data_IF_502335488425
#
_entry.id   IF_502335488425
#
_cell.length_a   1.000
_cell.length_b   1.000
_cell.length_c   1.000
_cell.angle_alpha   90.00
_cell.angle_beta   90.00
_cell.angle_gamma   90.00
#
_symmetry.space_group_name_H-M   'P 1'
#
loop_
_entity.id
_entity.type
_entity.pdbx_description
1 polymer ?
#
# COMPACT_ATOMS: atom_id res chain seq x y z
N UNK A 1 -1.45 -27.18 -2.92
CA UNK A 1 -3.69 -26.42 -2.76
C UNK A 1 -3.48 -25.31 -3.72
N UNK A 2 -4.14 -25.79 -4.68
CA UNK A 2 -4.32 -25.01 -6.21
C UNK A 2 -5.41 -24.16 -5.69
N UNK A 3 -4.96 -22.53 -5.34
CA UNK A 3 -5.71 -21.79 -5.04
C UNK A 3 -6.40 -21.09 -6.68
N UNK A 4 -8.01 -21.96 -6.40
CA UNK A 4 -8.76 -21.60 -7.39
C UNK A 4 -8.54 -19.87 -7.66
N UNK A 5 -8.41 -19.23 -8.51
CA UNK A 5 -8.30 -18.38 -9.60
C UNK A 5 -9.74 -18.06 -10.38
N UNK A 6 -10.98 -17.85 -9.15
CA UNK A 6 -11.63 -17.36 -9.36
C UNK A 6 -11.80 -16.22 -9.92
N UNK A 7 -12.46 -16.45 -11.16
CA UNK A 7 -11.79 -14.54 -11.73
C UNK A 7 -13.35 -14.05 -11.24
N UNK A 8 -13.48 -12.87 -10.56
CA UNK A 8 -13.85 -12.28 -10.21
C UNK A 8 -14.47 -11.59 -11.60
N UNK A 9 -15.82 -11.13 -11.97
CA UNK A 9 -15.72 -10.46 -12.91
C UNK A 9 -16.77 -8.85 -13.38
N UNK A 10 -15.00 -8.00 -12.88
CA UNK A 10 -15.22 -6.58 -12.75
C UNK A 10 -16.26 -6.07 -13.18
N UNK A 11 -17.12 -5.88 -13.88
CA UNK A 11 -18.37 -5.88 -14.93
C UNK A 11 -18.04 -4.67 -15.57
N UNK A 12 -16.84 -4.79 -15.74
CA UNK A 12 -16.04 -3.16 -16.72
C UNK A 12 -15.92 -3.98 -18.02
N UNK A 13 -16.02 -3.09 -19.29
CA UNK A 13 -15.39 -3.12 -20.57
C UNK A 13 -14.03 -2.51 -20.70
N UNK A 14 -13.17 -3.90 -21.69
CA UNK A 14 -11.67 -3.43 -21.89
C UNK A 14 -11.83 -1.83 -21.90
N UNK A 15 -12.37 -1.56 -22.25
CA UNK A 15 -12.13 0.12 -22.47
C UNK A 15 -12.42 0.93 -21.49
N UNK A 16 -12.72 0.51 -20.25
CA UNK A 16 -13.03 1.36 -19.34
C UNK A 16 -11.91 1.12 -18.04
N UNK A 17 -11.59 -0.27 -18.28
CA UNK A 17 -10.18 -0.83 -17.22
C UNK A 17 -9.35 -0.09 -18.05
N UNK A 18 -9.08 0.10 -19.43
CA UNK A 18 -7.68 0.90 -19.29
C UNK A 18 -8.03 2.48 -19.35
N UNK A 19 -9.14 2.96 -19.25
CA UNK A 19 -9.26 4.34 -19.02
C UNK A 19 -8.89 4.36 -17.30
N UNK A 20 -9.55 3.81 -16.83
CA UNK A 20 -9.46 3.43 -15.18
C UNK A 20 -8.11 3.37 -14.89
N UNK A 21 -7.13 2.65 -15.53
CA UNK A 21 -5.54 2.32 -14.90
C UNK A 21 -5.00 3.85 -15.28
N UNK A 22 -5.42 3.97 -16.37
CA UNK A 22 -4.42 5.26 -16.89
C UNK A 22 -4.57 6.80 -15.84
N UNK A 23 -5.91 6.88 -15.27
CA UNK A 23 -6.37 7.78 -14.45
C UNK A 23 -5.90 7.57 -13.43
N UNK A 24 -6.07 6.37 -13.11
CA UNK A 24 -5.41 6.17 -11.42
C UNK A 24 -3.96 6.21 -11.32
N UNK A 25 -3.10 5.97 -12.57
CA UNK A 25 -1.61 6.02 -12.68
C UNK A 25 -1.82 7.97 -12.57
N UNK A 26 -1.95 8.41 -13.69
CA UNK A 26 -1.90 10.12 -13.71
C UNK A 26 -2.39 10.80 -12.27
N UNK A 27 -3.65 10.19 -11.90
CA UNK A 27 -4.14 10.71 -10.20
C UNK A 27 -2.78 10.74 -9.10
N UNK A 28 -2.25 9.04 -9.11
CA UNK A 28 -1.50 9.00 -8.21
C UNK A 28 -0.14 9.67 -8.43
N UNK A 29 0.33 10.07 -9.34
CA UNK A 29 1.63 10.58 -9.46
C UNK A 29 1.69 12.30 -9.35
N UNK A 30 0.46 12.71 -9.71
CA UNK A 30 0.47 13.87 -9.13
C UNK A 30 0.36 13.84 -7.74
N UNK A 31 -1.00 13.07 -7.27
CA UNK A 31 -1.05 13.18 -5.59
C UNK A 31 0.42 13.19 -5.32
N UNK A 32 1.71 12.16 -5.83
CA UNK A 32 2.85 11.77 -4.88
C UNK A 32 3.38 13.00 -5.04
N UNK A 33 3.25 14.19 -5.82
CA UNK A 33 4.38 14.98 -6.32
C UNK A 33 3.91 16.03 -5.12
N UNK A 34 2.60 15.82 -5.21
CA UNK A 34 1.93 17.46 -3.99
C UNK A 34 2.08 16.52 -2.57
N UNK A 35 1.89 15.75 -2.30
CA UNK A 35 2.30 14.81 -1.02
C UNK A 35 3.59 14.82 -0.63
N UNK A 36 4.59 14.92 -1.41
CA UNK A 36 5.92 14.00 -1.29
C UNK A 36 6.63 15.21 -0.27
N UNK A 37 6.55 16.90 0.00
CA UNK A 37 6.55 17.59 1.45
C UNK A 37 6.08 16.90 2.58
N UNK A 38 4.67 16.58 2.58
CA UNK A 38 4.22 16.06 3.59
C UNK A 38 4.45 14.34 3.99
N UNK A 39 5.26 13.66 2.77
CA UNK A 39 5.56 12.32 3.67
C UNK A 39 7.00 12.14 3.99
N UNK A 40 8.03 13.62 3.58
CA UNK A 40 9.12 13.59 4.20
C UNK A 40 9.19 13.85 5.52
N UNK A 41 7.96 15.17 6.11
CA UNK A 41 7.59 15.71 7.56
C UNK A 41 7.51 14.35 8.20
N UNK A 42 6.41 13.39 7.60
CA UNK A 42 5.83 12.25 8.14
C UNK A 42 7.11 10.88 8.51
N UNK A 43 7.83 10.72 7.44
CA UNK A 43 9.18 10.30 7.57
C UNK A 43 10.20 10.44 8.78
N UNK A 44 10.20 11.82 8.76
CA UNK A 44 11.28 12.26 10.02
C UNK A 44 10.99 12.03 11.31
N UNK A 45 9.21 12.40 11.34
CA UNK A 45 9.05 12.26 12.58
C UNK A 45 8.50 11.07 13.72
N UNK A 46 8.20 9.78 12.30
CA UNK A 46 8.17 8.35 12.49
C UNK A 46 9.77 7.93 13.21
N UNK A 47 10.45 8.47 12.27
CA UNK A 47 11.87 8.00 12.53
C UNK A 47 12.78 8.35 13.78
N UNK A 48 12.42 9.43 14.30
CA UNK A 48 12.57 10.14 15.90
C UNK A 48 11.99 9.99 16.53
N UNK A 49 10.65 9.03 16.60
CA UNK A 49 9.74 8.62 17.65
C UNK A 49 10.61 7.06 18.47
N UNK A 50 11.33 6.33 17.19
CA UNK A 50 11.33 4.74 17.31
C UNK A 50 12.78 4.41 17.15
N UNK A 51 13.37 5.34 16.41
CA UNK A 51 14.47 5.22 15.52
C UNK A 51 14.51 4.12 14.75
N UNK A 52 13.66 3.38 14.27
CA UNK A 52 13.99 2.12 13.22
C UNK A 52 13.03 3.24 11.75
N UNK A 53 12.81 2.20 10.73
CA UNK A 53 12.43 2.51 9.13
C UNK A 53 11.04 2.75 9.61
N UNK A 54 10.82 4.10 8.81
CA UNK A 54 9.37 4.47 9.10
C UNK A 54 8.42 4.03 8.27
N UNK A 55 8.87 3.35 7.52
CA UNK A 55 7.84 2.32 6.27
C UNK A 55 7.78 1.10 6.40
N UNK A 56 6.58 0.28 6.81
CA UNK A 56 6.23 -0.86 6.63
C UNK A 56 5.85 -1.27 5.53
N UNK A 57 6.16 -3.19 5.57
CA UNK A 57 5.88 -3.28 4.16
C UNK A 57 4.83 -4.79 4.88
N UNK A 58 3.62 -4.39 4.57
CA UNK A 58 2.54 -5.66 4.56
C UNK A 58 2.20 -6.52 2.99
N UNK A 59 2.60 -7.81 2.94
CA UNK A 59 1.76 -8.87 1.66
C UNK A 59 0.26 -8.85 2.01
N UNK A 60 -0.21 -8.49 0.79
CA UNK A 60 -1.51 -8.58 0.33
C UNK A 60 -2.25 -9.45 -0.74
N UNK A 61 -2.93 -10.22 -1.07
CA UNK A 61 -3.26 -11.04 -2.20
C UNK A 61 -4.02 -9.63 -3.17
N UNK A 62 -3.20 -9.53 -4.05
CA UNK A 62 -4.26 -8.74 -5.39
C UNK A 62 -4.72 -9.36 -6.62
N UNK A 63 -4.46 -8.47 -7.78
CA UNK A 63 -5.65 -8.91 -8.72
C UNK A 63 -5.42 -10.24 -9.35
N UNK A 64 -5.77 -11.04 -9.35
CA UNK A 64 -5.51 -12.59 -10.12
C UNK A 64 -5.06 -13.40 -9.36
N UNK A 65 -4.81 -13.45 -7.33
CA UNK A 65 -4.35 -13.72 -6.90
C UNK A 65 -2.64 -13.13 -6.90
N UNK A 66 -2.87 -12.73 -7.46
CA UNK A 66 -0.98 -11.90 -7.31
C UNK A 66 -0.90 -11.78 -6.24
N UNK A 67 0.21 -12.02 -5.05
CA UNK A 67 0.54 -11.21 -4.17
C UNK A 67 1.25 -9.40 -4.23
N UNK A 68 1.01 -8.90 -3.66
CA UNK A 68 1.62 -7.58 -3.47
C UNK A 68 1.87 -6.52 -2.39
N UNK A 69 2.87 -6.04 -2.02
CA UNK A 69 2.95 -5.59 -1.06
C UNK A 69 2.80 -4.02 -1.27
N UNK A 70 1.93 -3.89 0.20
CA UNK A 70 1.02 -2.45 0.72
C UNK A 70 2.15 -1.60 1.29
N UNK A 71 2.90 -0.51 1.26
CA UNK A 71 3.97 0.46 1.96
C UNK A 71 3.14 1.51 2.79
N UNK A 72 2.92 1.51 4.60
CA UNK A 72 2.42 2.07 4.47
C UNK A 72 3.46 2.92 5.71
N UNK A 73 3.33 4.10 6.17
CA UNK A 73 4.16 4.93 7.70
C UNK A 73 3.52 3.89 8.80
N UNK A 74 4.74 3.65 9.62
CA UNK A 74 4.69 3.17 10.90
C UNK A 74 4.13 3.81 11.55
N UNK A 75 2.91 3.05 12.29
CA UNK A 75 1.90 4.11 13.56
C UNK A 75 2.33 2.99 14.56
N UNK A 76 2.96 1.56 14.49
CA UNK A 76 3.22 1.01 15.97
C UNK A 76 4.82 0.80 16.14
N UNK A 77 5.02 0.75 17.40
CA UNK A 77 6.82 0.84 17.86
C UNK A 77 7.12 -0.38 17.03
N UNK A 78 8.66 -0.45 17.12
CA UNK A 78 9.16 -1.56 16.51
C UNK A 78 9.29 -3.42 17.44
N UNK A 79 8.36 -2.98 18.88
CA UNK A 79 8.25 -4.11 19.96
C UNK A 79 7.36 -4.35 19.95
N UNK A 80 5.59 -3.32 19.36
CA UNK A 80 4.31 -3.49 19.75
C UNK A 80 3.93 -5.32 19.22
N UNK A 81 4.62 -5.95 18.77
CA UNK A 81 4.25 -7.62 18.52
C UNK A 81 4.87 -8.23 19.28
N UNK A 82 5.60 -7.81 20.12
CA UNK A 82 6.51 -8.54 21.06
C UNK A 82 5.70 -8.99 22.78
N UNK A 83 4.74 -8.09 22.70
CA UNK A 83 3.88 -8.08 23.82
C UNK A 83 2.72 -8.71 23.68
N UNK A 84 2.40 -9.52 22.71
CA UNK A 84 0.74 -10.18 22.08
C UNK A 84 -0.34 -9.50 22.37
N UNK A 85 -1.43 -9.95 22.44
CA UNK A 85 -2.73 -9.64 22.73
C UNK A 85 -3.06 -10.10 24.07
N UNK A 86 -3.43 -9.10 24.98
CA UNK A 86 -4.19 -8.87 26.12
C UNK A 86 -5.46 -9.22 26.29
#
# INVERSE_FOLDING_TARGET
>A
MEQQTTFIPDGMNAFERNVKRVGDCMIAGILMIIFSPLFLICYIAVKREDGGPAIFKQERIGRFGRPFYIYKFRSMRLDAESAGPR
#
